data_IF_300300207547
#
_entry.id   IF_300300207547
#
_cell.length_a   1.000
_cell.length_b   1.000
_cell.length_c   1.000
_cell.angle_alpha   90.00
_cell.angle_beta   90.00
_cell.angle_gamma   90.00
#
_symmetry.space_group_name_H-M   'P 1'
#
loop_
_entity.id
_entity.type
_entity.pdbx_description
1 polymer ?
#
# COMPACT_ATOMS: atom_id res chain seq x y z
N UNK A 1 6.71 4.74 -40.10
CA UNK A 1 6.42 4.00 -38.53
C UNK A 1 7.49 3.75 -37.73
N UNK A 2 8.73 3.31 -37.62
CA UNK A 2 9.05 2.30 -37.12
C UNK A 2 8.87 1.43 -36.42
N UNK A 3 8.87 0.27 -36.36
CA UNK A 3 8.61 -1.30 -36.13
C UNK A 3 8.62 -0.94 -34.33
N UNK A 4 7.80 -1.52 -33.51
CA UNK A 4 8.30 -2.01 -32.04
C UNK A 4 9.08 -3.04 -31.96
N UNK A 5 9.99 -3.05 -30.46
CA UNK A 5 10.57 -4.17 -30.32
C UNK A 5 9.77 -4.69 -29.90
N UNK A 6 9.65 -6.45 -29.93
CA UNK A 6 8.53 -7.25 -29.06
C UNK A 6 8.85 -7.17 -27.89
N UNK A 7 7.68 -7.33 -26.74
CA UNK A 7 7.76 -6.81 -25.70
C UNK A 7 7.82 -5.67 -24.81
N UNK A 8 7.72 -4.48 -26.07
CA UNK A 8 7.61 -3.15 -25.69
C UNK A 8 6.21 -2.79 -25.08
N UNK A 9 6.88 -2.13 -23.91
CA UNK A 9 5.59 -1.62 -23.34
C UNK A 9 5.87 -0.22 -23.81
N UNK A 10 4.21 -0.16 -23.85
CA UNK A 10 3.76 1.92 -23.71
C UNK A 10 2.03 2.13 -22.75
N UNK A 11 2.59 3.22 -22.85
CA UNK A 11 1.43 4.01 -21.85
C UNK A 11 -0.03 4.37 -23.11
N UNK A 12 -0.97 3.78 -23.56
CA UNK A 12 -1.80 4.08 -24.40
C UNK A 12 -3.41 4.67 -23.89
N UNK A 13 -3.56 5.76 -24.51
CA UNK A 13 -5.11 6.77 -23.77
C UNK A 13 -6.61 5.85 -24.62
N UNK A 14 -6.80 4.81 -25.01
CA UNK A 14 -7.22 4.22 -25.95
C UNK A 14 -8.44 2.92 -25.12
N UNK A 15 -9.20 2.57 -25.21
CA UNK A 15 -10.40 1.46 -25.16
C UNK A 15 -9.68 -0.06 -25.08
N UNK A 16 -9.23 0.06 -26.71
CA UNK A 16 -8.84 -1.45 -26.76
C UNK A 16 -7.56 -1.30 -27.88
N UNK A 17 -6.53 -2.50 -27.68
CA UNK A 17 -5.66 -2.58 -27.90
C UNK A 17 -5.56 -2.66 -29.33
N UNK A 18 -4.91 -1.47 -30.10
CA UNK A 18 -4.41 -1.74 -31.29
C UNK A 18 -3.97 -3.34 -31.92
N UNK A 19 -4.05 -3.55 -33.48
CA UNK A 19 -3.38 -4.80 -34.02
C UNK A 19 -1.90 -5.15 -33.46
N UNK A 20 -1.94 -5.86 -33.31
CA UNK A 20 -0.47 -6.12 -33.23
C UNK A 20 0.05 -6.03 -31.37
N UNK A 21 -1.49 -5.55 -30.33
CA UNK A 21 -0.72 -5.18 -29.34
C UNK A 21 -1.99 -5.96 -28.35
N UNK A 22 -1.25 -6.13 -27.41
CA UNK A 22 -2.33 -6.35 -26.08
C UNK A 22 -2.36 -5.59 -25.04
N UNK A 23 -3.21 -5.55 -23.51
CA UNK A 23 -3.18 -5.01 -22.62
C UNK A 23 -2.30 -5.76 -21.56
N UNK A 24 -1.50 -4.97 -20.80
CA UNK A 24 -0.89 -5.35 -19.59
C UNK A 24 -1.73 -5.27 -18.29
N UNK A 25 -2.56 -6.70 -18.95
CA UNK A 25 -4.07 -6.92 -17.56
C UNK A 25 -3.65 -8.55 -17.47
N UNK A 26 -2.45 -8.96 -17.46
CA UNK A 26 -1.94 -10.71 -16.64
C UNK A 26 -3.23 -11.55 -17.65
N UNK A 27 -3.47 -11.21 -18.64
CA UNK A 27 -4.10 -12.42 -19.38
C UNK A 27 -2.98 -13.62 -19.88
N UNK A 28 -3.56 -14.31 -19.92
CA UNK A 28 -2.30 -16.11 -20.61
C UNK A 28 -2.68 -15.66 -22.24
N UNK A 29 -1.71 -16.01 -22.90
CA UNK A 29 -1.30 -16.05 -24.31
C UNK A 29 -1.02 -17.49 -24.66
N UNK A 30 -1.50 -18.43 -25.45
CA UNK A 30 -1.09 -19.42 -26.12
C UNK A 30 0.54 -18.95 -26.89
N UNK A 31 1.44 -20.05 -26.23
CA UNK A 31 3.06 -19.91 -26.53
C UNK A 31 2.89 -20.29 -28.48
N UNK A 32 1.74 -21.25 -28.68
CA UNK A 32 2.02 -21.59 -30.23
C UNK A 32 1.58 -20.29 -31.20
N UNK A 33 1.19 -19.42 -30.64
CA UNK A 33 0.75 -17.90 -31.44
C UNK A 33 1.56 -16.85 -31.09
N UNK A 34 2.67 -17.28 -29.96
CA UNK A 34 2.94 -15.58 -29.50
C UNK A 34 4.51 -16.25 -28.93
N UNK A 35 5.45 -17.05 -29.73
CA UNK A 35 6.64 -17.68 -29.23
C UNK A 35 7.92 -16.62 -29.59
N UNK A 36 7.73 -15.97 -30.50
CA UNK A 36 8.81 -14.76 -30.15
C UNK A 36 8.47 -14.03 -29.01
N UNK A 37 7.54 -13.70 -28.29
CA UNK A 37 6.96 -12.51 -26.99
C UNK A 37 7.26 -13.69 -26.11
N UNK A 38 6.95 -15.19 -26.23
CA UNK A 38 7.66 -16.07 -24.79
C UNK A 38 9.13 -16.47 -24.94
N UNK A 39 9.71 -16.43 -25.80
CA UNK A 39 11.18 -16.47 -25.68
C UNK A 39 11.81 -15.41 -25.11
N UNK A 40 11.32 -13.77 -25.23
CA UNK A 40 11.81 -12.95 -24.09
C UNK A 40 11.40 -12.88 -23.21
N UNK A 41 10.12 -13.28 -22.38
CA UNK A 41 9.49 -12.91 -21.37
C UNK A 41 9.34 -13.93 -20.68
N UNK A 42 9.50 -15.06 -21.25
CA UNK A 42 9.02 -16.62 -20.57
C UNK A 42 8.02 -16.36 -19.93
N UNK A 43 8.00 -17.20 -18.63
CA UNK A 43 6.86 -17.24 -17.29
C UNK A 43 7.06 -16.49 -16.05
N UNK A 44 7.91 -15.09 -16.79
CA UNK A 44 7.77 -13.60 -15.92
C UNK A 44 6.89 -13.37 -14.77
N UNK A 45 6.11 -13.55 -15.64
CA UNK A 45 4.93 -13.17 -14.87
C UNK A 45 3.18 -14.04 -14.70
N UNK A 46 3.99 -15.29 -15.01
CA UNK A 46 2.79 -16.57 -14.79
C UNK A 46 2.62 -17.17 -15.81
N UNK A 47 1.56 -17.84 -16.16
CA UNK A 47 1.62 -19.05 -16.90
C UNK A 47 2.17 -20.12 -16.69
N UNK A 48 2.15 -21.69 -17.19
CA UNK A 48 2.69 -22.79 -17.35
C UNK A 48 4.24 -22.84 -18.03
N UNK A 49 4.12 -22.32 -19.27
CA UNK A 49 5.39 -22.27 -19.99
C UNK A 49 5.55 -23.92 -20.60
N UNK A 50 4.31 -24.47 -20.41
CA UNK A 50 4.41 -25.26 -21.79
C UNK A 50 2.99 -24.91 -23.00
N UNK A 51 2.30 -24.91 -22.61
CA UNK A 51 1.15 -24.32 -23.60
C UNK A 51 0.78 -22.53 -23.54
N UNK A 52 0.80 -22.12 -22.39
CA UNK A 52 0.38 -20.99 -21.90
C UNK A 52 1.77 -19.92 -21.13
N UNK A 53 1.53 -18.67 -21.49
CA UNK A 53 2.17 -18.03 -20.66
C UNK A 53 1.31 -16.51 -20.40
N UNK A 54 1.80 -15.63 -18.85
CA UNK A 54 1.13 -14.45 -18.91
C UNK A 54 1.89 -13.28 -19.21
N UNK A 55 1.26 -12.24 -19.91
CA UNK A 55 1.40 -10.65 -20.03
C UNK A 55 1.72 -9.93 -18.63
N UNK A 56 2.43 -9.38 -18.28
CA UNK A 56 2.66 -8.54 -17.01
C UNK A 56 0.96 -7.60 -17.09
N UNK A 57 0.91 -7.57 -15.33
CA UNK A 57 -0.27 -7.26 -15.14
C UNK A 57 -0.19 -5.89 -14.09
N UNK A 58 -0.44 -4.30 -15.14
CA UNK A 58 -0.21 -3.52 -14.50
C UNK A 58 -1.44 -2.52 -13.99
N UNK A 59 -2.72 -3.41 -13.83
CA UNK A 59 -3.96 -2.87 -13.42
C UNK A 59 -3.60 -2.43 -11.75
N UNK A 60 -4.06 -1.34 -11.19
CA UNK A 60 -4.09 -0.64 -10.11
C UNK A 60 -2.46 -0.46 -9.73
N UNK A 61 -1.16 -0.60 -10.54
CA UNK A 61 -0.02 -0.52 -10.32
C UNK A 61 1.29 0.73 -10.81
N UNK A 62 1.87 0.88 -10.53
CA UNK A 62 2.69 1.59 -11.33
C UNK A 62 4.35 1.00 -11.45
N UNK A 63 4.79 1.23 -12.93
CA UNK A 63 6.08 0.46 -13.21
C UNK A 63 7.13 0.17 -12.26
N UNK A 64 7.81 0.19 -11.95
CA UNK A 64 9.03 0.06 -11.51
C UNK A 64 10.39 -0.17 -12.15
N UNK A 65 11.54 0.25 -11.78
CA UNK A 65 12.19 -0.83 -12.56
C UNK A 65 13.22 -1.95 -11.82
N UNK A 66 13.56 -2.76 -12.46
CA UNK A 66 14.07 -3.93 -11.40
C UNK A 66 15.46 -3.72 -11.07
N UNK A 67 16.17 -3.96 -9.79
CA UNK A 67 17.79 -3.69 -9.68
C UNK A 67 17.50 -3.12 -8.20
N UNK A 68 18.68 -2.39 -7.80
CA UNK A 68 18.85 -2.16 -6.62
C UNK A 68 19.54 -0.65 -6.55
N UNK A 69 18.62 0.03 -6.18
CA UNK A 69 19.37 1.81 -5.48
C UNK A 69 20.32 1.41 -4.41
N UNK A 70 20.91 2.86 -4.46
CA UNK A 70 21.46 2.63 -3.49
C UNK A 70 20.49 2.81 -2.21
N UNK A 71 20.85 2.43 -0.98
CA UNK A 71 19.94 2.32 -0.05
C UNK A 71 18.58 2.00 -0.23
N UNK A 72 18.01 0.97 -0.92
CA UNK A 72 16.79 0.65 -1.36
C UNK A 72 17.20 -0.76 -1.37
N UNK A 73 15.64 -1.07 -1.59
CA UNK A 73 15.54 -2.95 -1.22
C UNK A 73 15.62 -3.27 -2.93
N UNK A 74 16.39 -4.75 -3.20
CA UNK A 74 15.99 -4.74 -4.31
C UNK A 74 14.92 -5.18 -5.07
N UNK A 75 14.87 -4.93 -6.44
CA UNK A 75 13.47 -5.49 -6.96
C UNK A 75 13.87 -6.52 -8.26
N UNK A 76 12.67 -7.01 -8.20
CA UNK A 76 13.21 -8.17 -9.09
C UNK A 76 11.97 -8.26 -10.34
N UNK A 77 12.56 -8.15 -11.51
CA UNK A 77 11.43 -8.09 -12.88
C UNK A 77 10.60 -9.33 -12.33
N UNK A 78 8.96 -8.84 -12.55
CA UNK A 78 7.30 -9.32 -12.67
C UNK A 78 7.12 -9.66 -10.90
N UNK A 79 8.01 -8.96 -10.36
CA UNK A 79 7.87 -8.47 -8.87
C UNK A 79 6.59 -7.84 -8.93
N UNK A 80 5.56 -8.02 -7.78
CA UNK A 80 4.33 -7.29 -7.54
C UNK A 80 4.19 -6.74 -5.93
N UNK A 81 4.30 -6.04 -5.56
CA UNK A 81 4.19 -5.57 -3.91
C UNK A 81 3.32 -4.41 -3.83
N UNK A 82 2.87 -3.81 -2.50
CA UNK A 82 1.56 -2.50 -1.91
C UNK A 82 0.40 -3.29 -2.30
N UNK A 83 -0.38 -2.25 -1.38
CA UNK A 83 -1.80 -1.97 -1.15
C UNK A 83 -2.32 -0.88 -1.06
N UNK A 84 -3.57 -0.96 -1.58
CA UNK A 84 -4.48 0.17 -1.83
C UNK A 84 -4.84 0.90 -0.98
N UNK A 85 -5.19 -0.35 0.28
CA UNK A 85 -5.86 0.30 1.73
C UNK A 85 -5.14 0.03 2.67
N UNK A 86 -4.98 0.62 3.48
CA UNK A 86 -3.97 0.48 4.85
C UNK A 86 -4.93 0.35 6.32
N UNK A 87 -5.01 -0.95 6.89
CA UNK A 87 -5.37 -0.68 8.53
C UNK A 87 -4.36 -0.34 9.39
N UNK A 88 -4.53 0.36 10.05
CA UNK A 88 -3.23 0.68 11.10
C UNK A 88 -3.54 0.04 12.64
N UNK A 89 -2.65 -0.94 12.83
CA UNK A 89 -2.39 -1.51 14.00
C UNK A 89 -1.52 -0.51 15.13
N UNK A 90 -2.73 -1.24 16.80
CA UNK A 90 -1.64 -0.55 17.69
C UNK A 90 -0.56 -0.53 17.98
N UNK A 91 0.15 -1.56 17.06
CA UNK A 91 1.35 -1.58 16.88
C UNK A 91 2.00 -0.49 15.82
N UNK A 92 1.72 -0.15 15.50
CA UNK A 92 1.63 0.93 14.14
C UNK A 92 1.80 2.17 14.80
N UNK A 93 1.39 2.73 15.86
CA UNK A 93 0.65 4.00 16.10
C UNK A 93 1.63 4.24 17.22
N UNK A 94 2.25 5.46 17.15
CA UNK A 94 3.72 5.95 18.32
C UNK A 94 3.24 5.80 19.46
N UNK A 95 4.12 5.01 20.24
CA UNK A 95 3.85 5.12 21.61
C UNK A 95 3.32 6.30 22.63
N UNK A 96 2.55 6.98 22.89
CA UNK A 96 2.17 8.30 23.64
C UNK A 96 1.51 7.99 24.98
N UNK A 97 1.71 8.88 25.80
CA UNK A 97 0.92 8.39 27.26
C UNK A 97 -0.05 10.01 27.62
N UNK A 98 -0.85 10.34 28.16
CA UNK A 98 -1.05 11.05 28.70
C UNK A 98 -1.31 11.33 30.20
N UNK A 99 -0.20 12.27 30.63
CA UNK A 99 -0.67 12.52 31.97
C UNK A 99 -1.34 13.60 32.57
N UNK A 100 -2.66 13.14 33.64
CA UNK A 100 -2.88 13.74 34.16
C UNK A 100 -2.20 14.98 34.90
N UNK A 101 -2.88 16.01 34.70
CA UNK A 101 -1.81 17.74 35.73
C UNK A 101 -2.23 17.36 36.58
N UNK A 102 -1.87 18.61 37.81
CA UNK A 102 -2.80 18.41 38.78
C UNK A 102 -1.63 19.56 39.57
N UNK A 103 -2.29 20.40 41.04
CA UNK A 103 -1.62 21.18 41.66
C UNK A 103 -1.49 21.14 42.78
N UNK A 104 -0.52 21.17 43.43
CA UNK A 104 -0.10 20.65 45.07
C UNK A 104 -1.01 22.03 45.67
N UNK A 105 -1.49 22.86 45.37
CA UNK A 105 -2.22 23.71 46.30
C UNK A 105 -3.95 23.56 46.49
N UNK A 106 -4.32 24.12 47.62
CA UNK A 106 -5.39 23.87 47.65
C UNK A 106 -6.49 24.60 46.33
N UNK A 107 -7.60 23.53 46.47
CA UNK A 107 -8.51 23.94 45.19
C UNK A 107 -9.51 25.08 45.21
N UNK A 108 -10.14 26.18 44.65
CA UNK A 108 -10.50 27.27 44.61
C UNK A 108 -11.79 27.54 43.92
N UNK A 109 -12.22 26.63 43.12
CA UNK A 109 -13.29 26.21 42.47
C UNK A 109 -13.92 24.89 42.50
N UNK A 110 -15.13 24.95 42.19
CA UNK A 110 -16.34 23.95 42.86
C UNK A 110 -16.53 23.39 41.37
N UNK A 111 -15.80 23.62 40.30
CA UNK A 111 -16.52 22.86 38.81
C UNK A 111 -15.05 22.60 38.27
N UNK A 112 -15.41 20.88 37.91
CA UNK A 112 -13.98 20.95 37.14
C UNK A 112 -13.87 21.86 35.74
N UNK A 113 -14.61 22.60 35.12
CA UNK A 113 -14.43 23.40 33.66
C UNK A 113 -13.33 24.42 33.79
N UNK A 114 -12.49 24.00 32.79
CA UNK A 114 -11.51 24.67 32.87
C UNK A 114 -9.91 25.18 34.05
N UNK A 115 -10.73 23.98 35.13
CA UNK A 115 -9.59 23.32 35.98
C UNK A 115 -8.88 22.00 35.94
N UNK A 116 -7.76 21.99 36.79
CA UNK A 116 -6.87 20.77 36.90
C UNK A 116 -7.37 20.50 38.46
N UNK A 117 -7.40 19.26 38.66
CA UNK A 117 -7.02 18.52 40.16
C UNK A 117 -6.09 20.07 41.16
N UNK A 118 -6.67 19.56 42.11
CA UNK A 118 -6.21 20.57 43.28
C UNK A 118 -5.64 19.54 44.59
N UNK A 119 -4.64 20.03 45.30
CA UNK A 119 -4.33 19.52 46.42
C UNK A 119 -5.30 19.61 47.45
N UNK A 120 -5.69 18.64 48.06
CA UNK A 120 -6.51 18.61 49.58
C UNK A 120 -5.82 18.22 50.92
N UNK A 121 -6.45 18.82 51.91
CA UNK A 121 -5.70 18.22 53.54
C UNK A 121 -5.82 16.93 53.65
N UNK A 122 -7.13 16.41 53.07
CA UNK A 122 -7.72 15.09 53.49
C UNK A 122 -6.71 13.52 52.66
N UNK A 123 -6.22 12.89 53.15
CA UNK A 123 -5.89 11.20 52.44
C UNK A 123 -7.06 11.20 51.73
N UNK A 124 -6.78 11.18 49.82
CA UNK A 124 -7.77 10.73 48.92
C UNK A 124 -6.88 9.28 48.36
N UNK A 125 -5.96 8.91 48.86
CA UNK A 125 -5.73 7.84 48.44
C UNK A 125 -5.57 6.86 49.33
N UNK A 126 -5.57 4.87 48.89
CA UNK A 126 -6.13 4.25 49.77
C UNK A 126 -5.29 3.41 49.19
N UNK A 127 -4.78 1.94 50.25
CA UNK A 127 -3.54 0.85 49.61
C UNK A 127 -4.50 -0.24 49.64
N UNK A 128 -6.24 -0.07 49.84
CA UNK A 128 -7.01 -1.12 49.15
C UNK A 128 -7.32 -1.19 47.81
N UNK A 129 -7.88 -2.85 47.66
CA UNK A 129 -8.03 -3.00 46.24
C UNK A 129 -8.97 -2.03 45.71
N UNK A 130 -9.08 -1.46 44.61
CA UNK A 130 -10.35 -0.87 43.79
C UNK A 130 -11.37 -1.24 43.89
N UNK A 131 -12.35 -0.63 44.40
CA UNK A 131 -13.72 -1.34 44.44
C UNK A 131 -14.90 -0.90 43.86
N UNK A 132 -14.79 -0.04 42.68
CA UNK A 132 -15.02 1.41 41.71
C UNK A 132 -14.39 1.33 40.47
N UNK A 133 -15.16 0.94 39.24
CA UNK A 133 -14.03 1.77 38.27
C UNK A 133 -14.94 3.25 37.99
N UNK A 134 -13.61 4.17 37.52
CA UNK A 134 -13.62 5.31 36.78
C UNK A 134 -14.66 5.47 35.64
N UNK A 135 -15.58 6.22 35.64
CA UNK A 135 -16.09 6.49 34.13
C UNK A 135 -15.45 6.17 33.03
N UNK A 136 -16.05 4.91 32.46
CA UNK A 136 -15.37 4.91 31.07
C UNK A 136 -15.23 6.16 30.00
N UNK A 137 -16.13 7.05 30.53
CA UNK A 137 -15.83 8.20 29.68
C UNK A 137 -14.64 9.47 29.83
N UNK A 138 -14.06 8.96 31.04
CA UNK A 138 -12.86 10.06 31.41
C UNK A 138 -11.74 9.55 30.65
N UNK A 139 -11.55 8.03 30.18
CA UNK A 139 -10.79 8.37 28.87
C UNK A 139 -11.33 7.68 27.30
N UNK A 140 -11.68 8.80 26.74
CA UNK A 140 -12.50 8.33 25.12
C UNK A 140 -11.46 7.29 24.83
N UNK A 141 -12.29 6.77 24.08
CA UNK A 141 -11.51 6.09 22.74
C UNK A 141 -10.92 6.45 21.58
N UNK A 142 -9.94 6.06 21.19
CA UNK A 142 -9.34 7.03 20.65
C UNK A 142 -8.53 6.05 18.83
N UNK A 143 -9.35 6.22 18.20
CA UNK A 143 -9.07 5.47 16.86
C UNK A 143 -10.43 4.96 16.46
N UNK A 144 -10.43 3.57 16.13
CA UNK A 144 -12.04 2.92 15.07
C UNK A 144 -11.24 2.00 13.81
N UNK A 145 -9.70 1.47 14.15
CA UNK A 145 -9.45 0.60 13.14
C UNK A 145 -10.40 0.40 11.89
N UNK A 146 -10.68 1.61 11.30
CA UNK A 146 -11.07 2.17 9.99
C UNK A 146 -9.54 1.60 8.73
N UNK A 147 -9.76 1.89 7.71
CA UNK A 147 -9.36 1.20 6.48
C UNK A 147 -8.87 3.02 6.10
N UNK A 148 -7.85 3.32 5.62
CA UNK A 148 -7.61 4.77 5.30
C UNK A 148 -7.15 4.11 3.30
N UNK A 149 -7.35 5.28 2.56
CA UNK A 149 -7.04 5.07 1.23
C UNK A 149 -5.16 5.05 0.90
N UNK A 150 -4.66 4.36 0.38
CA UNK A 150 -3.55 4.81 0.10
C UNK A 150 -2.76 4.41 -1.04
N UNK A 151 -3.79 5.16 -1.73
CA UNK A 151 -3.57 5.52 -2.93
C UNK A 151 -3.29 7.18 -3.03
N UNK A 152 -2.29 7.39 -3.93
CA UNK A 152 -1.98 9.44 -4.52
C UNK A 152 -2.80 9.05 -5.44
N UNK A 153 -3.49 10.44 -5.67
CA UNK A 153 -4.09 10.62 -6.92
C UNK A 153 -3.47 10.28 -8.38
N UNK A 154 -4.55 9.66 -9.13
CA UNK A 154 -4.01 9.18 -10.41
C UNK A 154 -5.10 9.34 -11.43
N UNK A 155 -4.22 9.54 -12.71
CA UNK A 155 -5.12 9.14 -13.81
C UNK A 155 -5.15 7.96 -14.19
N UNK A 156 -6.24 6.80 -14.62
CA UNK A 156 -5.72 5.46 -15.28
C UNK A 156 -5.52 5.57 -16.77
N UNK A 157 -4.62 5.29 -17.10
CA UNK A 157 -4.78 5.12 -18.69
C UNK A 157 -4.09 3.41 -18.75
N UNK A 158 -4.09 2.70 -20.12
CA UNK A 158 -3.88 1.52 -19.90
C UNK A 158 -2.52 1.60 -20.14
N UNK A 159 -2.14 0.67 -20.08
CA UNK A 159 -0.60 -0.24 -20.62
C UNK A 159 -0.53 -1.35 -21.55
N UNK A 160 0.01 -1.09 -22.74
CA UNK A 160 0.32 -2.21 -23.78
C UNK A 160 1.33 -2.67 -23.79
N UNK A 161 1.35 -4.09 -24.61
CA UNK A 161 2.41 -4.81 -25.15
C UNK A 161 2.55 -5.06 -26.57
N UNK A 162 3.81 -5.17 -27.14
CA UNK A 162 3.97 -5.28 -28.35
C UNK A 162 4.09 -6.45 -28.31
N UNK A 163 3.36 -7.41 -29.08
CA UNK A 163 3.26 -8.87 -29.17
C UNK A 163 4.10 -9.35 -30.87
N UNK A 164 4.19 -8.46 -31.83
CA UNK A 164 4.98 -8.67 -32.98
C UNK A 164 5.99 -6.98 -33.21
N UNK A 165 7.07 -7.61 -33.81
CA UNK A 165 7.58 -6.58 -34.25
C UNK A 165 9.54 -7.31 -34.15
N UNK A 166 10.63 -6.00 -34.12
CA UNK A 166 12.07 -6.53 -33.72
C UNK A 166 12.02 -7.26 -32.24
N UNK A 167 12.54 -8.05 -32.40
CA UNK A 167 13.49 -8.54 -31.40
C UNK A 167 14.61 -8.28 -30.97
N UNK A 168 14.76 -7.51 -29.88
CA UNK A 168 15.72 -7.01 -28.86
C UNK A 168 16.76 -7.75 -29.04
N UNK A 169 18.13 -7.22 -29.43
CA UNK A 169 19.51 -8.41 -29.33
C UNK A 169 19.96 -7.29 -27.78
N UNK A 170 20.74 -8.45 -26.69
CA UNK A 170 21.72 -7.67 -26.20
C UNK A 170 22.94 -6.70 -26.96
N UNK A 171 23.46 -5.84 -26.38
CA UNK A 171 24.44 -5.58 -26.79
C UNK A 171 25.64 -5.57 -25.89
#
# INVERSE_FOLDING_TARGET
>A
MSSPFVGEIRIFGGNFAPAGWAFCNGQLLPISENDVLFNLIGTTYGGDGQQTFALPDLQGRLPMHMGTGSGLSPRTIGEKAGVESVTLTSQQLPVHSHAPLAVSGSGNQSTPQGGVWAGVTTSIYTSDPPTIAFNPALGGNAGGNQPHENLMPYLAVSFIISLFGIYPTPN
#
